data_IF_397652090414
#
_entry.id   IF_397652090414
#
_cell.length_a   1.000
_cell.length_b   1.000
_cell.length_c   1.000
_cell.angle_alpha   90.00
_cell.angle_beta   90.00
_cell.angle_gamma   90.00
#
_symmetry.space_group_name_H-M   'P 1'
#
loop_
_entity.id
_entity.type
_entity.pdbx_description
1 polymer ?
#
# COMPACT_ATOMS: atom_id res chain seq x y z
N UNK A 1 11.77 14.04 -26.19
CA UNK A 1 10.50 13.75 -26.21
C UNK A 1 10.55 12.01 -26.80
N UNK A 2 10.50 11.00 -26.61
CA UNK A 2 10.41 10.06 -27.66
C UNK A 2 9.01 9.55 -27.40
N UNK A 3 7.81 10.12 -28.39
CA UNK A 3 6.65 9.62 -28.49
C UNK A 3 6.10 8.30 -28.52
N UNK A 4 6.00 7.39 -28.49
CA UNK A 4 5.43 6.17 -28.67
C UNK A 4 4.03 6.12 -29.07
N UNK A 5 3.99 5.46 -30.36
CA UNK A 5 2.68 4.89 -30.71
C UNK A 5 2.28 3.94 -30.56
N UNK A 6 1.50 3.55 -29.35
CA UNK A 6 0.76 2.40 -29.32
C UNK A 6 -0.46 2.22 -30.01
N UNK A 7 -0.46 1.19 -30.71
CA UNK A 7 -1.70 0.34 -30.82
C UNK A 7 -2.30 -0.59 -30.28
N UNK A 8 -3.99 -1.08 -30.36
CA UNK A 8 -4.21 -2.22 -29.99
C UNK A 8 -5.40 -2.50 -30.66
N UNK A 9 -4.71 -4.21 -31.08
CA UNK A 9 -5.38 -4.97 -32.15
C UNK A 9 -6.64 -5.59 -31.60
N UNK A 10 -7.23 -6.04 -32.53
CA UNK A 10 -9.19 -6.21 -31.49
C UNK A 10 -9.13 -7.43 -30.80
N UNK A 11 -8.13 -7.96 -30.46
CA UNK A 11 -8.34 -8.88 -29.33
C UNK A 11 -7.36 -8.52 -28.37
N UNK A 12 -7.09 -7.18 -27.91
CA UNK A 12 -6.78 -6.44 -26.61
C UNK A 12 -4.98 -6.63 -27.18
N UNK A 13 -4.64 -7.06 -27.84
CA UNK A 13 -2.85 -7.30 -27.74
C UNK A 13 -2.60 -5.45 -28.11
N UNK A 14 -1.48 -5.02 -27.69
CA UNK A 14 -0.79 -3.80 -28.02
C UNK A 14 0.43 -3.99 -28.42
N UNK A 15 0.72 -3.37 -28.91
CA UNK A 15 1.63 -3.43 -30.22
C UNK A 15 2.74 -1.65 -29.85
N UNK A 16 3.77 -1.18 -29.99
CA UNK A 16 4.54 -0.19 -30.14
C UNK A 16 4.93 -0.13 -31.69
N UNK A 17 4.77 0.82 -32.22
CA UNK A 17 5.91 0.91 -33.14
C UNK A 17 7.41 1.18 -32.70
N UNK A 18 8.35 0.24 -33.59
CA UNK A 18 9.55 0.93 -33.68
C UNK A 18 10.02 0.94 -34.80
N UNK A 19 11.12 1.52 -35.10
CA UNK A 19 11.93 1.37 -36.41
C UNK A 19 13.33 1.11 -36.09
N UNK A 20 13.87 0.14 -36.44
CA UNK A 20 15.31 -0.58 -36.32
C UNK A 20 16.34 0.48 -37.31
N UNK A 21 17.25 -0.17 -37.11
CA UNK A 21 18.34 0.57 -37.29
C UNK A 21 18.78 0.77 -38.93
N UNK A 22 18.00 0.04 -39.30
CA UNK A 22 17.88 -0.11 -41.05
C UNK A 22 17.14 1.50 -41.60
N UNK A 23 16.43 1.72 -40.59
CA UNK A 23 15.04 2.61 -40.91
C UNK A 23 13.40 2.19 -41.12
N UNK A 24 13.53 0.36 -40.85
CA UNK A 24 12.25 -0.41 -41.34
C UNK A 24 11.86 -0.25 -39.92
N UNK A 25 10.42 0.48 -40.56
CA UNK A 25 9.31 0.11 -39.67
C UNK A 25 8.32 -1.20 -39.04
N UNK A 26 8.31 -1.60 -38.06
CA UNK A 26 8.35 -2.57 -37.26
C UNK A 26 7.26 -2.16 -36.02
N UNK A 27 6.29 -3.12 -35.86
CA UNK A 27 5.84 -3.48 -34.59
C UNK A 27 6.49 -4.90 -32.98
N UNK A 28 6.34 -4.06 -32.32
CA UNK A 28 7.29 -4.84 -31.00
C UNK A 28 5.77 -4.72 -30.13
N UNK A 29 5.41 -5.99 -29.91
CA UNK A 29 4.02 -6.26 -28.41
C UNK A 29 4.71 -5.33 -27.19
N UNK A 30 3.45 -5.21 -26.60
CA UNK A 30 4.12 -4.31 -25.16
C UNK A 30 2.83 -5.17 -24.67
N UNK A 31 3.11 -5.22 -23.40
CA UNK A 31 2.16 -6.03 -22.22
C UNK A 31 1.04 -5.34 -22.01
N UNK A 32 -0.33 -5.64 -21.77
CA UNK A 32 -1.16 -4.84 -21.58
C UNK A 32 -0.95 -4.18 -20.01
N UNK A 33 -1.25 -2.58 -19.99
CA UNK A 33 -1.40 -2.07 -19.14
C UNK A 33 -2.01 -2.74 -17.39
N UNK A 34 -1.21 -2.67 -16.64
CA UNK A 34 -1.42 -3.17 -15.01
C UNK A 34 -2.85 -2.33 -14.98
N UNK A 35 -3.13 -3.23 -14.08
CA UNK A 35 -4.74 -3.07 -13.72
C UNK A 35 -4.23 -3.47 -12.27
N UNK A 36 -4.67 -2.08 -11.47
CA UNK A 36 -4.33 -1.87 -10.46
C UNK A 36 -5.39 -2.66 -9.32
N UNK A 37 -5.01 -3.04 -8.03
CA UNK A 37 -5.73 -3.56 -7.08
C UNK A 37 -6.06 -2.28 -6.44
N UNK A 38 -7.21 -2.82 -5.91
CA UNK A 38 -7.59 -1.52 -4.95
C UNK A 38 -7.66 -2.19 -3.49
N UNK A 39 -7.17 -1.05 -2.70
CA UNK A 39 -7.31 -0.98 -1.24
C UNK A 39 -7.73 0.33 -0.46
N UNK A 40 -8.42 0.40 -0.03
CA UNK A 40 -9.75 1.21 0.77
C UNK A 40 -9.28 1.57 2.04
N UNK A 41 -8.64 2.32 2.48
CA UNK A 41 -8.48 2.69 4.24
C UNK A 41 -9.20 4.14 4.88
N UNK A 42 -9.56 3.88 5.68
CA UNK A 42 -10.19 5.04 7.26
C UNK A 42 -9.36 4.88 8.20
N UNK A 43 -9.20 5.95 8.75
CA UNK A 43 -9.04 5.78 10.04
C UNK A 43 -9.99 6.77 10.76
N UNK A 44 -10.02 5.75 12.27
CA UNK A 44 -10.83 5.88 13.11
C UNK A 44 -9.94 6.56 14.40
N UNK A 45 -11.16 7.74 15.29
CA UNK A 45 -10.54 7.94 16.35
C UNK A 45 -10.01 6.67 17.79
N UNK A 46 -9.09 6.98 17.93
CA UNK A 46 -8.86 5.71 18.85
C UNK A 46 -9.75 5.85 20.17
N UNK A 47 -10.07 7.06 20.76
CA UNK A 47 -10.82 7.18 22.01
C UNK A 47 -12.44 6.89 21.89
N UNK A 48 -12.58 6.69 20.67
CA UNK A 48 -13.99 6.53 20.43
C UNK A 48 -14.14 4.76 20.35
N UNK A 49 -13.80 4.16 19.93
CA UNK A 49 -13.39 2.84 19.28
C UNK A 49 -12.30 1.79 20.60
N UNK A 50 -11.49 2.24 21.55
CA UNK A 50 -10.94 1.74 22.16
C UNK A 50 -11.67 1.96 23.72
N UNK A 51 -11.41 0.63 24.63
CA UNK A 51 -11.53 0.80 26.09
C UNK A 51 -10.16 1.61 26.69
N UNK A 52 -10.26 2.01 27.73
CA UNK A 52 -9.06 2.26 28.77
C UNK A 52 -7.71 1.62 29.03
N UNK A 53 -8.08 0.44 28.87
CA UNK A 53 -7.03 -0.80 28.55
C UNK A 53 -6.61 -1.33 27.02
N UNK A 54 -7.20 -0.29 26.37
CA UNK A 54 -6.81 -0.67 24.65
C UNK A 54 -7.24 -1.79 24.03
N UNK A 55 -8.29 -2.62 24.57
CA UNK A 55 -9.26 -3.34 23.81
C UNK A 55 -10.21 -2.56 22.98
N UNK A 56 -10.99 -3.05 22.17
CA UNK A 56 -11.95 -2.28 21.53
C UNK A 56 -13.02 -2.64 22.02
N UNK A 57 -13.91 -1.70 21.56
CA UNK A 57 -14.84 -1.05 22.36
C UNK A 57 -16.27 -2.20 21.77
N UNK A 58 -17.36 -3.27 22.76
CA UNK A 58 -18.20 -4.28 22.16
C UNK A 58 -19.40 -3.17 20.63
N UNK A 59 -19.51 -1.67 20.90
CA UNK A 59 -19.69 -1.23 20.08
C UNK A 59 -19.30 -1.00 18.90
N UNK A 60 -18.14 -0.50 18.89
CA UNK A 60 -17.25 -0.98 17.53
C UNK A 60 -16.99 -2.35 17.04
N UNK A 61 -16.79 -3.61 17.55
CA UNK A 61 -16.45 -4.66 17.07
C UNK A 61 -18.07 -5.20 16.70
N UNK A 62 -19.11 -4.60 17.36
CA UNK A 62 -20.69 -5.29 16.59
C UNK A 62 -21.01 -4.43 15.17
N UNK A 63 -20.21 -3.69 14.67
CA UNK A 63 -20.33 -3.28 13.49
C UNK A 63 -19.81 -4.11 12.06
N UNK A 64 -19.03 -5.51 12.88
CA UNK A 64 -18.87 -6.30 12.07
C UNK A 64 -18.82 -7.89 12.38
N UNK A 65 -19.02 -8.50 11.75
CA UNK A 65 -18.95 -9.80 11.94
C UNK A 65 -17.65 -10.63 11.79
N UNK A 66 -17.39 -11.65 12.75
CA UNK A 66 -16.55 -12.42 12.92
C UNK A 66 -15.14 -11.70 13.38
N UNK A 67 -14.86 -10.41 14.66
CA UNK A 67 -13.88 -9.78 14.75
C UNK A 67 -13.12 -10.48 15.18
N UNK A 68 -11.96 -11.24 14.66
CA UNK A 68 -10.80 -11.73 15.42
C UNK A 68 -9.74 -10.99 15.84
N UNK A 69 -8.58 -11.42 16.38
CA UNK A 69 -7.27 -11.16 16.48
C UNK A 69 -6.43 -11.79 15.35
N UNK A 70 -5.59 -11.56 14.41
CA UNK A 70 -4.70 -11.89 13.39
C UNK A 70 -3.59 -12.17 13.90
N UNK A 71 -2.55 -11.18 14.50
CA UNK A 71 -1.77 -10.77 15.20
C UNK A 71 -1.02 -9.83 15.55
N UNK A 72 0.29 -9.61 15.32
CA UNK A 72 0.78 -8.46 15.17
C UNK A 72 2.02 -8.49 14.75
N UNK A 73 2.24 -7.39 13.79
CA UNK A 73 3.56 -7.25 13.13
C UNK A 73 4.32 -5.81 13.71
N UNK A 74 5.76 -5.89 13.77
CA UNK A 74 6.69 -5.45 14.25
C UNK A 74 7.53 -4.85 12.36
N UNK A 75 7.19 -3.56 12.54
CA UNK A 75 7.77 -3.08 11.33
C UNK A 75 9.40 -1.72 11.66
N UNK A 76 9.99 -1.37 10.60
CA UNK A 76 11.15 -0.52 10.28
C UNK A 76 10.94 0.02 9.14
N UNK A 77 11.32 1.11 9.00
CA UNK A 77 11.44 1.47 7.94
C UNK A 77 12.36 2.26 7.78
N UNK A 78 13.18 2.50 6.19
CA UNK A 78 14.58 2.62 5.96
C UNK A 78 14.39 3.92 5.17
N UNK A 79 15.18 4.88 5.79
CA UNK A 79 15.18 6.45 4.75
C UNK A 79 16.30 7.30 5.44
N UNK A 80 17.12 8.28 4.14
CA UNK A 80 18.33 8.85 4.80
C UNK A 80 17.30 9.97 6.10
N UNK A 81 18.41 10.51 6.93
CA UNK A 81 18.04 12.04 8.05
C UNK A 81 16.98 12.81 7.39
N UNK A 82 16.96 13.11 5.76
CA UNK A 82 16.62 14.04 5.70
C UNK A 82 15.04 13.71 4.59
N UNK A 83 14.48 12.03 4.21
CA UNK A 83 13.77 11.84 3.89
C UNK A 83 13.45 11.72 2.59
N UNK A 84 14.75 11.63 2.20
CA UNK A 84 15.21 11.93 0.76
C UNK A 84 14.23 10.92 0.01
N UNK A 85 13.98 9.65 -0.11
CA UNK A 85 13.87 8.46 -0.69
C UNK A 85 11.71 8.60 -0.17
N UNK A 86 11.30 9.26 0.88
CA UNK A 86 10.09 9.39 0.90
C UNK A 86 9.87 10.65 0.15
N UNK A 87 10.25 11.33 0.10
CA UNK A 87 10.32 13.13 -0.58
C UNK A 87 10.12 12.27 -2.27
N UNK A 88 10.92 11.64 -2.89
CA UNK A 88 10.97 11.10 -4.13
C UNK A 88 9.59 9.93 -4.33
N UNK A 89 8.47 9.75 -3.31
CA UNK A 89 7.59 8.73 -3.30
C UNK A 89 7.84 6.94 -2.90
N UNK A 90 9.27 7.07 -2.76
CA UNK A 90 9.80 5.98 -2.08
C UNK A 90 9.19 5.69 -1.05
N UNK A 91 9.37 3.80 -0.38
CA UNK A 91 9.19 3.87 0.69
C UNK A 91 10.04 2.42 0.74
N UNK A 92 10.77 2.24 1.93
CA UNK A 92 11.80 0.97 2.19
C UNK A 92 11.33 0.73 3.18
N UNK A 93 10.69 -0.66 3.44
CA UNK A 93 10.40 -1.47 4.72
C UNK A 93 10.54 -2.59 5.00
N UNK A 94 10.75 -3.44 6.26
CA UNK A 94 11.29 -4.38 6.58
C UNK A 94 10.21 -4.48 8.05
N UNK A 95 9.38 -5.98 7.77
CA UNK A 95 8.55 -6.23 8.62
C UNK A 95 8.65 -7.72 8.95
N UNK A 96 7.51 -8.13 9.82
CA UNK A 96 7.52 -9.26 10.74
C UNK A 96 6.64 -9.84 11.09
N UNK A 97 5.96 -10.56 10.61
CA UNK A 97 4.43 -11.03 10.99
C UNK A 97 4.46 -11.95 11.92
N UNK A 98 3.75 -11.71 12.88
CA UNK A 98 4.15 -13.20 14.07
C UNK A 98 3.56 -14.19 14.07
N UNK A 99 3.04 -14.51 12.52
CA UNK A 99 2.22 -15.68 12.02
C UNK A 99 3.05 -16.07 10.83
N UNK A 100 3.99 -15.37 10.47
CA UNK A 100 4.69 -16.11 9.12
C UNK A 100 6.26 -16.17 9.40
N UNK A 101 6.94 -16.97 9.12
CA UNK A 101 8.33 -17.51 9.45
C UNK A 101 9.24 -16.70 8.67
N UNK A 102 8.64 -16.08 7.59
CA UNK A 102 9.65 -15.22 6.67
C UNK A 102 9.78 -13.94 7.30
N UNK A 103 10.95 -13.00 7.44
CA UNK A 103 10.95 -11.27 7.25
C UNK A 103 10.48 -10.68 5.74
N UNK A 104 9.86 -10.15 5.80
CA UNK A 104 9.09 -9.05 4.22
C UNK A 104 10.06 -8.08 3.74
N UNK A 105 11.45 -7.81 3.46
CA UNK A 105 11.39 -6.63 2.47
C UNK A 105 10.59 -5.75 1.36
N UNK A 106 10.24 -4.72 1.58
CA UNK A 106 9.59 -3.63 1.05
C UNK A 106 9.61 -2.56 -0.28
N UNK A 107 10.19 -2.49 -0.84
CA UNK A 107 10.13 -1.29 -1.91
C UNK A 107 9.10 -1.13 -2.53
N UNK A 108 8.97 0.25 -1.99
CA UNK A 108 6.89 0.54 -2.48
C UNK A 108 7.38 2.35 -3.63
N UNK A 109 6.88 2.28 -4.83
CA UNK A 109 7.14 3.45 -5.01
C UNK A 109 5.70 3.99 -4.79
N UNK A 110 5.45 5.64 -4.76
CA UNK A 110 4.02 5.88 -4.78
C UNK A 110 3.91 7.08 -5.58
N UNK A 111 2.89 7.73 -6.27
CA UNK A 111 2.52 8.59 -6.93
C UNK A 111 2.16 9.77 -6.28
N UNK A 112 2.08 11.16 -6.80
CA UNK A 112 1.22 11.72 -6.16
C UNK A 112 -0.49 11.65 -6.15
N UNK A 113 -1.11 12.37 -5.34
CA UNK A 113 -2.75 12.30 -5.28
C UNK A 113 -3.25 12.29 -6.51
N UNK A 114 -3.85 11.26 -7.05
CA UNK A 114 -4.54 10.71 -8.49
C UNK A 114 -5.91 11.75 -8.09
N UNK A 115 -6.29 11.82 -7.03
CA UNK A 115 -7.99 11.99 -6.78
C UNK A 115 -7.97 12.97 -5.38
N UNK A 116 -8.77 13.60 -5.19
CA UNK A 116 -9.27 14.37 -4.50
C UNK A 116 -10.48 14.65 -3.67
N UNK A 117 -11.19 13.68 -4.63
CA UNK A 117 -12.63 13.55 -4.13
C UNK A 117 -13.06 12.00 -3.62
N UNK A 118 -14.11 11.84 -2.95
CA UNK A 118 -14.91 10.72 -2.68
C UNK A 118 -15.25 9.56 -3.64
N UNK A 119 -15.09 10.37 -5.03
CA UNK A 119 -15.57 9.34 -5.62
C UNK A 119 -13.66 9.42 -6.85
N UNK A 120 -13.47 8.12 -7.24
CA UNK A 120 -12.22 8.08 -7.74
C UNK A 120 -12.70 7.91 -9.30
N UNK A 121 -12.55 8.12 -10.46
CA UNK A 121 -12.79 8.28 -11.72
C UNK A 121 -12.06 6.87 -12.67
N UNK A 122 -12.52 6.59 -13.53
CA UNK A 122 -10.92 5.81 -14.30
C UNK A 122 -10.09 6.90 -15.35
N UNK A 123 -10.51 7.17 -15.04
CA UNK A 123 -10.03 9.06 -16.33
C UNK A 123 -8.50 9.12 -15.22
N UNK A 124 -9.12 9.22 -13.98
CA UNK A 124 -7.69 9.44 -13.06
C UNK A 124 -6.92 8.33 -12.50
N UNK A 125 -7.37 6.99 -12.84
CA UNK A 125 -6.52 6.16 -12.54
C UNK A 125 -5.86 5.70 -14.34
N UNK A 126 -6.08 6.15 -14.86
CA UNK A 126 -5.58 5.92 -16.70
C UNK A 126 -4.32 7.03 -16.29
N UNK A 127 -5.22 8.33 -15.87
CA UNK A 127 -3.42 9.21 -16.00
C UNK A 127 -2.51 8.72 -15.22
N UNK A 128 -2.56 8.30 -13.70
CA UNK A 128 -1.66 8.12 -12.76
C UNK A 128 -1.00 6.73 -13.63
N UNK A 129 -1.29 5.61 -14.36
CA UNK A 129 -0.85 4.54 -14.67
C UNK A 129 0.03 5.17 -16.31
N UNK A 130 -0.22 5.75 -16.63
CA UNK A 130 0.40 6.83 -17.84
C UNK A 130 1.85 7.62 -17.24
N UNK A 131 1.39 8.51 -16.19
CA UNK A 131 2.62 8.58 -15.77
C UNK A 131 3.69 7.71 -15.37
N UNK A 132 3.21 6.79 -14.53
CA UNK A 132 4.53 5.71 -14.49
C UNK A 132 4.81 5.02 -15.38
N UNK A 133 4.31 4.87 -16.14
CA UNK A 133 4.87 4.43 -17.77
C UNK A 133 5.39 4.95 -18.03
N UNK A 134 5.74 6.32 -18.11
CA UNK A 134 6.43 7.60 -18.68
C UNK A 134 7.76 7.61 -17.83
N UNK A 135 7.65 6.90 -16.67
CA UNK A 135 8.95 6.62 -15.54
C UNK A 135 9.52 5.56 -16.05
N UNK A 136 8.81 4.80 -16.48
CA UNK A 136 9.41 3.25 -17.04
C UNK A 136 8.50 1.90 -15.91
N UNK A 137 7.71 2.78 -15.12
CA UNK A 137 6.67 1.77 -14.45
C UNK A 137 5.87 1.01 -15.09
N UNK A 138 6.04 -0.19 -15.78
CA UNK A 138 5.19 -1.46 -15.88
C UNK A 138 5.42 -2.54 -15.52
N UNK A 139 4.21 -3.00 -15.25
CA UNK A 139 4.24 -4.45 -14.18
C UNK A 139 5.20 -5.57 -14.91
N UNK A 140 5.96 -5.58 -15.98
CA UNK A 140 6.07 -6.66 -17.20
C UNK A 140 7.78 -5.94 -17.07
N UNK A 141 8.33 -5.19 -16.79
CA UNK A 141 9.62 -4.68 -17.34
C UNK A 141 10.69 -4.29 -15.58
N UNK A 142 9.72 -3.96 -14.98
CA UNK A 142 10.27 -3.30 -13.77
C UNK A 142 10.70 -4.36 -12.22
N UNK A 143 9.95 -5.98 -12.82
CA UNK A 143 10.19 -6.89 -11.66
C UNK A 143 9.56 -6.08 -10.36
N UNK A 144 8.70 -5.29 -10.28
CA UNK A 144 7.28 -5.32 -9.28
C UNK A 144 6.58 -6.22 -9.59
N UNK A 145 7.11 -7.87 -9.98
CA UNK A 145 5.68 -8.21 -10.21
C UNK A 145 4.46 -8.48 -8.93
N UNK A 146 2.99 -8.13 -9.39
CA UNK A 146 1.94 -7.95 -9.01
C UNK A 146 1.54 -6.93 -8.18
N UNK A 147 2.55 -6.18 -7.76
CA UNK A 147 2.27 -5.15 -7.06
C UNK A 147 1.99 -3.87 -7.09
N UNK A 148 0.96 -3.56 -8.34
CA UNK A 148 0.34 -2.05 -8.76
C UNK A 148 -0.99 -2.16 -8.01
N UNK A 149 -1.23 -1.19 -7.12
CA UNK A 149 -2.44 -0.97 -6.23
C UNK A 149 -2.80 0.52 -6.12
N UNK A 150 -4.09 0.81 -5.86
CA UNK A 150 -4.50 2.17 -5.82
C UNK A 150 -4.89 2.17 -3.98
N UNK A 151 -4.09 2.85 -3.41
CA UNK A 151 -4.16 3.29 -2.25
C UNK A 151 -5.46 4.58 -1.87
N UNK A 152 -7.06 4.13 -1.73
CA UNK A 152 -8.14 4.84 -1.50
C UNK A 152 -8.03 4.82 -0.04
N UNK A 153 -8.41 6.31 0.14
CA UNK A 153 -8.60 6.88 1.58
C UNK A 153 -9.65 7.59 1.39
N UNK A 154 -9.54 8.47 2.46
CA UNK A 154 -10.79 9.42 3.24
C UNK A 154 -11.08 10.81 1.77
N UNK A 155 -9.81 11.58 0.96
CA UNK A 155 -10.34 12.47 0.18
C UNK A 155 -9.35 11.95 -0.95
N UNK A 156 -7.81 11.31 -0.80
CA UNK A 156 -7.04 10.69 -2.02
C UNK A 156 -6.82 9.59 -1.94
N UNK A 157 -6.85 9.18 -3.09
CA UNK A 157 -6.28 8.09 -4.09
C UNK A 157 -4.85 8.47 -4.30
N UNK A 158 -3.90 6.90 -4.10
CA UNK A 158 -2.57 6.89 -4.96
C UNK A 158 -2.23 5.78 -5.35
N UNK A 159 -1.89 5.77 -6.33
CA UNK A 159 -0.88 4.65 -6.96
C UNK A 159 0.65 4.26 -6.61
N UNK A 160 0.35 3.11 -6.68
CA UNK A 160 1.82 2.84 -5.96
C UNK A 160 2.26 1.32 -6.56
N UNK A 161 3.68 1.34 -6.70
CA UNK A 161 3.81 0.46 -7.12
C UNK A 161 5.18 -0.58 -6.07
N UNK A 162 4.84 -1.92 -5.55
CA UNK A 162 5.52 -2.65 -4.29
C UNK A 162 6.29 -3.89 -5.17
N UNK A 163 7.65 -4.20 -4.49
CA UNK A 163 7.81 -5.21 -4.91
C UNK A 163 8.64 -5.80 -3.62
N UNK A 164 8.25 -6.87 -3.23
CA UNK A 164 8.38 -7.92 -2.01
C UNK A 164 9.41 -8.81 -2.01
N UNK A 165 10.32 -8.65 -0.70
CA UNK A 165 11.43 -9.47 -0.97
C UNK A 165 11.18 -10.61 0.36
N UNK A 166 11.48 -12.02 0.59
CA UNK A 166 11.65 -12.40 1.84
C UNK A 166 13.23 -12.67 2.05
N UNK A 167 13.11 -12.35 3.19
CA UNK A 167 14.25 -12.18 3.78
C UNK A 167 14.25 -13.73 4.60
N UNK A 168 15.52 -14.75 3.74
CA UNK A 168 15.42 -15.44 4.52
C UNK A 168 16.10 -16.31 5.54
N UNK A 169 15.27 -16.82 6.59
CA UNK A 169 15.84 -17.04 7.96
C UNK A 169 16.67 -18.09 8.07
N UNK A 170 17.98 -18.23 8.89
CA UNK A 170 18.80 -19.67 8.98
C UNK A 170 18.16 -20.22 10.23
N UNK A 171 16.79 -20.07 10.81
CA UNK A 171 16.78 -21.12 11.79
C UNK A 171 15.15 -21.38 12.42
N UNK A 172 15.52 -22.34 12.62
CA UNK A 172 13.63 -22.59 13.30
C UNK A 172 13.08 -21.34 14.85
N UNK A 173 12.18 -20.78 14.55
CA UNK A 173 11.46 -20.03 15.13
C UNK A 173 11.75 -18.53 14.60
N UNK A 174 12.38 -17.81 15.93
CA UNK A 174 12.31 -16.41 15.75
C UNK A 174 13.41 -16.19 15.12
N UNK A 175 13.01 -15.30 14.23
CA UNK A 175 14.05 -14.51 13.61
C UNK A 175 14.11 -13.73 13.81
N UNK A 176 15.50 -13.01 14.59
CA UNK A 176 15.73 -11.52 14.96
C UNK A 176 15.49 -10.84 13.48
N UNK A 177 14.52 -10.16 13.64
CA UNK A 177 15.27 -8.81 12.55
C UNK A 177 16.53 -8.44 12.57
N UNK A 178 17.11 -8.82 11.16
CA UNK A 178 18.42 -8.14 11.44
C UNK A 178 18.91 -6.96 11.83
N UNK A 179 19.45 -7.04 12.45
CA UNK A 179 20.32 -5.58 13.29
C UNK A 179 20.31 -4.35 11.78
N UNK A 180 20.39 -3.05 12.26
CA UNK A 180 20.33 -2.15 11.46
C UNK A 180 21.52 -2.73 10.31
N UNK A 181 22.40 -2.63 10.53
CA UNK A 181 23.50 -2.76 9.47
C UNK A 181 23.26 -3.92 8.58
N UNK A 182 22.57 -4.98 9.30
CA UNK A 182 22.20 -6.26 8.19
C UNK A 182 20.96 -5.95 7.34
N UNK A 183 20.37 -5.10 8.06
CA UNK A 183 18.78 -4.47 7.32
C UNK A 183 19.52 -3.96 5.76
N UNK A 184 20.60 -2.48 6.22
CA UNK A 184 21.16 -2.09 5.20
C UNK A 184 21.62 -2.36 4.06
N UNK A 185 22.91 -3.72 4.88
CA UNK A 185 23.03 -4.71 3.37
C UNK A 185 22.14 -4.93 2.70
N UNK A 186 21.18 -5.94 3.27
CA UNK A 186 20.03 -6.45 2.66
C UNK A 186 19.56 -5.80 1.73
N UNK A 187 19.25 -4.32 2.08
CA UNK A 187 18.52 -3.22 1.01
C UNK A 187 18.87 -3.08 -0.25
N UNK A 188 20.82 -2.75 0.11
CA UNK A 188 21.24 -2.51 -1.01
C UNK A 188 21.98 -3.26 -1.82
N UNK A 189 21.90 -4.37 -1.35
CA UNK A 189 22.10 -5.43 -2.25
C UNK A 189 21.03 -5.95 -3.28
N UNK A 190 19.66 -5.35 -2.92
CA UNK A 190 18.52 -6.37 -3.24
C UNK A 190 17.47 -5.33 -3.86
N UNK A 191 18.25 -3.65 -3.67
CA UNK A 191 16.90 -2.07 -4.46
C UNK A 191 17.25 -2.70 -5.87
N UNK A 192 15.73 -2.47 -6.53
CA UNK A 192 15.51 -2.46 -7.65
C UNK A 192 16.05 -1.52 -8.30
N UNK A 193 16.44 -2.13 -9.93
CA UNK A 193 16.78 -1.29 -10.44
C UNK A 193 16.27 -0.16 -11.12
N UNK A 194 14.64 0.46 -10.59
CA UNK A 194 14.31 1.62 -11.00
C UNK A 194 14.76 2.32 -9.65
N UNK A 195 14.67 2.58 -8.71
CA UNK A 195 15.23 3.01 -7.12
C UNK A 195 16.79 3.58 -7.58
N UNK A 196 16.82 4.71 -8.29
CA UNK A 196 17.93 5.45 -8.81
C UNK A 196 18.60 6.28 -7.67
N UNK A 197 17.92 6.74 -6.63
CA UNK A 197 18.61 7.39 -5.61
C UNK A 197 19.52 6.51 -4.86
N UNK A 198 19.87 7.90 -4.34
CA UNK A 198 21.77 6.99 -3.47
C UNK A 198 20.98 6.14 -2.11
N UNK A 199 21.29 5.23 -1.87
CA UNK A 199 21.01 4.54 -0.52
C UNK A 199 22.24 4.52 0.53
N UNK A 200 23.39 5.69 0.12
CA UNK A 200 24.07 6.01 1.22
C UNK A 200 23.82 6.81 2.20
N UNK A 201 23.98 6.05 3.36
CA UNK A 201 23.49 7.44 4.39
C UNK A 201 21.96 6.87 4.90
N UNK A 202 21.30 5.38 4.51
CA UNK A 202 20.06 5.22 4.76
C UNK A 202 20.34 4.56 6.13
N UNK A 203 19.15 4.77 6.95
CA UNK A 203 19.60 4.16 8.37
C UNK A 203 17.75 3.69 9.16
N UNK A 204 17.62 2.90 9.88
CA UNK A 204 16.29 2.42 11.01
C UNK A 204 15.30 3.80 11.11
N UNK A 205 14.27 4.33 10.82
CA UNK A 205 13.39 5.00 11.29
C UNK A 205 12.28 3.82 11.91
N UNK A 206 12.06 4.44 13.28
CA UNK A 206 11.46 3.78 13.94
C UNK A 206 11.22 2.10 14.00
N UNK A 207 11.30 1.43 15.30
CA UNK A 207 10.47 0.11 15.04
C UNK A 207 9.08 -0.21 15.80
N UNK A 208 8.18 -0.26 15.24
CA UNK A 208 6.44 0.31 15.38
C UNK A 208 5.83 -1.35 15.50
N UNK A 209 5.24 -1.21 16.47
CA UNK A 209 4.45 -2.82 16.71
C UNK A 209 2.92 -2.65 16.14
N UNK A 210 2.40 -3.10 14.97
CA UNK A 210 1.27 -3.12 14.62
C UNK A 210 0.10 -4.25 15.36
N UNK A 211 -1.09 -4.19 15.63
CA UNK A 211 -1.51 -4.98 15.98
C UNK A 211 -2.79 -5.40 14.99
N UNK A 212 -3.15 -6.20 14.74
CA UNK A 212 -3.87 -6.29 13.42
C UNK A 212 -5.06 -7.50 13.79
N UNK A 213 -6.14 -6.92 13.74
CA UNK A 213 -7.17 -7.82 13.43
C UNK A 213 -8.26 -8.08 12.29
N UNK A 214 -8.90 -8.95 12.14
CA UNK A 214 -9.88 -9.14 10.82
C UNK A 214 -11.27 -9.11 11.62
N UNK A 215 -12.06 -8.53 10.39
CA UNK A 215 -13.48 -8.95 10.22
C UNK A 215 -14.61 -9.01 9.26
N UNK A 216 -15.43 -9.67 9.00
CA UNK A 216 -15.97 -9.46 8.13
C UNK A 216 -17.84 -7.79 8.01
N UNK A 217 -17.53 -7.11 6.84
CA UNK A 217 -18.36 -6.42 6.35
C UNK A 217 -19.31 -6.66 5.52
N UNK A 218 -20.70 -6.36 6.16
CA UNK A 218 -22.03 -6.92 4.98
C UNK A 218 -21.96 -8.51 4.64
N UNK A 219 -21.17 -9.22 5.44
CA UNK A 219 -20.95 -10.57 5.05
C UNK A 219 -20.74 -10.49 3.54
N UNK A 220 -19.83 -9.98 3.48
CA UNK A 220 -19.34 -9.90 1.76
C UNK A 220 -17.58 -9.92 1.78
N UNK A 221 -17.36 -8.52 2.57
CA UNK A 221 -15.82 -8.63 2.18
C UNK A 221 -15.21 -8.72 4.24
N UNK A 222 -13.80 -9.01 3.41
CA UNK A 222 -12.87 -8.98 4.76
C UNK A 222 -12.54 -7.51 5.20
N UNK A 223 -12.43 -6.72 6.56
CA UNK A 223 -11.63 -5.59 6.61
C UNK A 223 -11.11 -6.28 7.31
N UNK A 224 -9.65 -5.25 7.81
CA UNK A 224 -8.34 -5.13 8.14
C UNK A 224 -8.21 -4.18 9.78
N UNK A 225 -8.30 -4.41 10.72
CA UNK A 225 -8.63 -3.20 11.56
C UNK A 225 -6.85 -3.48 12.81
N UNK A 226 -6.49 -2.64 11.88
CA UNK A 226 -5.12 -2.50 12.19
C UNK A 226 -4.55 -0.98 13.54
N UNK A 227 -4.27 -1.30 14.69
CA UNK A 227 -3.87 -0.47 15.68
C UNK A 227 -2.41 -0.48 15.61
N UNK A 228 -1.31 0.97 15.85
CA UNK A 228 -0.09 1.06 16.23
C UNK A 228 0.32 1.83 17.16
N UNK A 229 0.65 1.95 18.14
CA UNK A 229 1.34 3.03 18.87
C UNK A 229 2.58 3.54 18.50
N UNK A 230 2.61 4.50 18.26
CA UNK A 230 3.98 5.39 17.97
C UNK A 230 4.28 6.60 18.92
N UNK A 231 5.21 7.38 18.76
CA UNK A 231 5.48 8.81 19.27
C UNK A 231 4.68 9.49 18.90
N UNK A 232 4.19 10.54 19.71
CA UNK A 232 3.15 11.67 18.63
C UNK A 232 3.90 12.47 18.53
N UNK A 233 4.87 12.90 18.43
CA UNK A 233 5.61 13.61 17.82
C UNK A 233 7.33 13.22 17.81
N UNK A 234 8.26 14.02 17.18
CA UNK A 234 9.38 13.55 16.71
C UNK A 234 10.30 14.65 18.29
N UNK A 235 10.82 13.66 18.67
CA UNK A 235 11.41 13.81 19.91
C UNK A 235 10.59 13.97 21.52
N UNK A 236 9.15 13.68 21.17
CA UNK A 236 8.10 13.09 22.13
C UNK A 236 8.43 12.10 22.91
N UNK A 237 8.18 11.49 24.14
CA UNK A 237 8.22 10.58 24.84
C UNK A 237 6.23 10.24 25.13
N UNK A 238 5.67 11.36 24.56
CA UNK A 238 4.59 10.91 24.32
C UNK A 238 3.95 9.73 23.31
N UNK A 239 3.07 8.97 23.40
CA UNK A 239 2.27 8.01 22.24
C UNK A 239 1.20 8.50 22.14
N UNK A 240 0.81 8.28 20.93
CA UNK A 240 -0.29 8.20 20.20
C UNK A 240 -0.51 6.87 19.35
N UNK A 241 -1.74 6.51 19.00
CA UNK A 241 -2.71 5.12 18.73
C UNK A 241 -3.52 5.79 17.57
N UNK A 242 -2.70 4.97 16.47
CA UNK A 242 -3.45 5.04 14.95
C UNK A 242 -4.28 4.02 14.73
N UNK A 243 -5.26 3.97 14.74
CA UNK A 243 -6.52 3.11 14.27
C UNK A 243 -6.62 3.09 12.99
N UNK A 244 -6.30 1.96 11.52
CA UNK A 244 -7.14 2.00 10.42
C UNK A 244 -7.86 0.91 10.37
N UNK A 245 -8.82 0.91 9.78
CA UNK A 245 -9.91 0.20 9.13
C UNK A 245 -9.44 0.22 7.30
N UNK A 246 -9.58 -1.55 6.94
CA UNK A 246 -9.02 -1.20 5.53
C UNK A 246 -9.73 -2.78 5.16
N UNK A 247 -9.78 -2.52 3.41
CA UNK A 247 -10.05 -3.60 3.08
C UNK A 247 -9.70 -3.64 1.35
N UNK A 248 -9.20 -4.86 0.94
CA UNK A 248 -8.52 -5.22 -0.26
C UNK A 248 -9.85 -5.31 -1.16
N UNK A 249 -9.90 -5.24 -2.75
CA UNK A 249 -10.74 -5.43 -3.62
C UNK A 249 -10.95 -6.95 -3.60
N UNK A 250 -9.52 -7.66 -3.62
CA UNK A 250 -9.29 -8.99 -3.50
C UNK A 250 -9.87 -9.81 -3.01
N UNK A 251 -10.03 -9.11 -1.70
CA UNK A 251 -10.89 -9.80 -0.39
C UNK A 251 -12.56 -10.31 -0.53
N UNK A 252 -13.23 -9.64 -1.68
CA UNK A 252 -14.28 -9.67 -2.39
C UNK A 252 -15.05 -11.13 -2.35
N UNK A 253 -16.15 -11.41 -1.48
CA UNK A 253 -16.73 -12.79 -1.51
C UNK A 253 -18.36 -12.50 -1.77
N UNK A 254 -18.62 -11.43 -2.25
CA UNK A 254 -20.36 -11.18 -2.80
C UNK A 254 -19.69 -11.68 -4.44
N UNK A 255 -21.63 -11.83 -4.57
CA UNK A 255 -21.60 -12.08 -5.91
C UNK A 255 -21.23 -11.48 -7.53
N UNK A 256 -20.33 -11.34 -8.06
CA UNK A 256 -19.46 -10.38 -9.26
C UNK A 256 -20.63 -10.62 -10.31
N UNK A 257 -21.14 -8.92 -10.35
CA UNK A 257 -21.84 -8.34 -11.26
C UNK A 257 -21.80 -8.35 -12.17
N UNK A 258 -22.45 -9.05 -13.49
CA UNK A 258 -21.92 -8.88 -14.63
C UNK A 258 -22.20 -7.26 -15.38
N UNK A 259 -20.96 -7.13 -15.97
CA UNK A 259 -20.91 -6.11 -16.46
C UNK A 259 -20.76 -5.03 -15.74
N UNK A 260 -20.11 -4.80 -14.09
CA UNK A 260 -19.83 -3.97 -13.44
C UNK A 260 -17.97 -3.98 -13.05
N UNK A 261 -17.20 -2.64 -12.95
CA UNK A 261 -15.79 -3.29 -12.78
C UNK A 261 -15.52 -3.04 -11.77
N UNK A 262 -14.15 -2.98 -11.81
CA UNK A 262 -13.67 -3.13 -10.09
C UNK A 262 -14.00 -1.90 -9.42
N UNK A 263 -13.52 -1.08 -10.63
CA UNK A 263 -13.94 0.80 -10.08
C UNK A 263 -14.75 1.13 -9.38
N UNK A 264 -16.01 0.70 -10.57
CA UNK A 264 -17.29 0.48 -9.56
C UNK A 264 -17.86 0.04 -8.28
N UNK A 265 -17.16 -1.27 -8.05
CA UNK A 265 -17.72 -1.93 -7.25
C UNK A 265 -16.80 -1.53 -5.86
N UNK A 266 -15.36 -1.50 -6.23
CA UNK A 266 -14.71 -0.54 -5.14
C UNK A 266 -15.02 0.93 -4.45
N UNK A 267 -15.76 1.67 -5.41
CA UNK A 267 -16.78 2.78 -4.99
C UNK A 267 -17.76 2.61 -4.37
N UNK A 268 -18.69 1.54 -4.36
CA UNK A 268 -19.94 0.95 -3.69
C UNK A 268 -19.34 0.62 -2.39
N UNK A 269 -18.30 -0.12 -2.15
CA UNK A 269 -17.97 -0.73 -1.32
C UNK A 269 -17.15 0.22 -0.15
N UNK A 270 -16.26 1.00 -0.59
CA UNK A 270 -15.90 2.78 0.33
C UNK A 270 -17.27 3.34 0.68
N UNK A 271 -18.31 3.74 0.16
CA UNK A 271 -19.20 4.20 0.09
C UNK A 271 -20.08 3.40 1.14
N UNK A 272 -20.54 2.35 1.54
CA UNK A 272 -20.34 1.43 2.63
C UNK A 272 -19.78 1.68 3.92
N UNK A 273 -18.68 1.35 3.97
CA UNK A 273 -17.22 1.55 5.01
C UNK A 273 -17.51 2.99 5.15
N UNK A 274 -17.32 4.08 4.66
CA UNK A 274 -17.90 5.28 4.96
C UNK A 274 -18.88 5.65 5.87
N UNK A 275 -19.78 5.09 5.29
CA UNK A 275 -21.14 5.19 5.89
C UNK A 275 -21.37 4.61 6.80
N UNK A 276 -20.96 3.57 6.79
CA UNK A 276 -20.57 2.96 8.65
C UNK A 276 -20.09 3.50 9.22
N UNK A 277 -18.44 4.03 9.05
CA UNK A 277 -18.04 4.54 10.19
C UNK A 277 -18.07 5.74 10.64
N UNK A 278 -18.47 6.78 9.70
CA UNK A 278 -19.09 7.99 9.59
C UNK A 278 -20.36 8.39 10.47
N UNK A 279 -21.35 7.40 9.97
CA UNK A 279 -22.45 6.78 10.81
C UNK A 279 -22.66 6.94 12.58
N UNK A 280 -21.40 6.23 12.66
CA UNK A 280 -21.51 5.93 14.13
C UNK A 280 -20.51 6.55 14.87
N UNK A 281 -20.20 7.91 14.52
CA UNK A 281 -19.18 9.13 14.47
C UNK A 281 -17.80 8.56 14.85
N UNK A 282 -16.99 7.21 14.28
CA UNK A 282 -16.14 6.63 14.45
C UNK A 282 -14.83 7.17 13.49
N UNK A 283 -15.11 7.69 12.15
CA UNK A 283 -14.49 8.38 11.30
C UNK A 283 -13.76 9.65 11.70
N UNK A 284 -12.14 9.47 10.75
CA UNK A 284 -11.85 10.95 11.44
C UNK A 284 -11.62 11.39 10.08
N UNK A 285 -12.14 12.59 9.59
CA UNK A 285 -12.22 12.68 8.18
C UNK A 285 -11.18 13.57 8.02
N UNK A 286 -9.71 13.00 7.41
CA UNK A 286 -8.22 13.15 7.07
C UNK A 286 -7.83 11.63 6.32
N UNK A 287 -6.72 12.42 5.76
CA UNK A 287 -5.76 11.17 5.32
C UNK A 287 -4.98 10.78 6.24
N UNK A 288 -4.36 9.44 6.74
CA UNK A 288 -3.33 9.36 6.96
C UNK A 288 -2.10 8.25 6.08
N UNK A 289 -1.18 8.46 6.28
CA UNK A 289 0.01 7.04 6.30
C UNK A 289 0.53 6.54 7.22
N UNK A 290 0.35 5.67 7.42
CA UNK A 290 1.34 5.18 8.66
C UNK A 290 2.78 5.31 8.49
N UNK A 291 3.01 5.21 7.07
CA UNK A 291 4.45 5.54 6.67
C UNK A 291 5.01 6.82 7.22
N UNK A 292 4.10 7.40 6.78
CA UNK A 292 4.84 9.17 6.83
C UNK A 292 4.84 9.56 8.28
N UNK A 293 3.81 8.84 9.23
CA UNK A 293 3.74 8.84 10.47
C UNK A 293 5.01 8.84 11.46
N UNK A 294 5.17 7.28 10.63
CA UNK A 294 6.30 6.94 11.59
C UNK A 294 7.68 7.64 10.69
N UNK A 295 8.23 7.49 9.71
CA UNK A 295 9.08 8.14 9.39
C UNK A 295 9.01 10.05 9.52
N UNK A 296 7.68 10.72 10.03
CA UNK A 296 8.21 11.79 10.50
C UNK A 296 8.68 12.33 12.20
N UNK A 297 8.59 10.96 12.52
CA UNK A 297 8.56 10.60 14.38
C UNK A 297 9.65 10.10 14.71
N UNK A 298 10.11 9.49 14.00
CA UNK A 298 11.45 8.42 14.76
C UNK A 298 13.10 8.90 13.39
#
# INVERSE_FOLDING_TARGET
MKNNIILESNNGRRFKLVVDDNGILGTKEVPAPCRPGYEVKFLVAPDLVLNSDGSYKEEFKNLFTNFALKGTTRMSYYDTEDLSLNKAGWTIRIRKKSNKKAQQCTFKKRYPNINKTSVLKQSNVDKALNVALKEGFDTLNTGFGNGCEIDYGYSKATLSYSYDLDIATTGKGNVDIPNQEGSIAFITANAPSDLTLPLEGIREHGAVELTSYSAIMDNVIEVAIESMTIKAAKNSEELETIIEVSFKLEDYAGEIIEGKSDLQLVNELREVLYNLLHGNGYLLEKDGLKTTAVLERY
#
